data_IF_035041383157
#
_entry.id   IF_035041383157
#
_cell.length_a   1.000
_cell.length_b   1.000
_cell.length_c   1.000
_cell.angle_alpha   90.00
_cell.angle_beta   90.00
_cell.angle_gamma   90.00
#
_symmetry.space_group_name_H-M   'P 1'
#
loop_
_entity.id
_entity.type
_entity.pdbx_description
1 polymer ?
#
# COMPACT_ATOMS: atom_id res chain seq x y z
N UNK A 1 32.97 -23.34 -65.51
CA UNK A 1 31.92 -23.81 -63.88
C UNK A 1 32.68 -23.73 -63.17
N UNK A 2 32.32 -22.49 -62.22
CA UNK A 2 33.00 -22.22 -60.80
C UNK A 2 31.52 -22.41 -59.94
N UNK A 3 31.90 -24.04 -59.20
CA UNK A 3 31.00 -24.10 -58.12
C UNK A 3 31.15 -23.18 -56.52
N UNK A 4 30.40 -22.03 -56.16
CA UNK A 4 30.50 -21.55 -54.94
C UNK A 4 29.88 -21.99 -54.35
N UNK A 5 30.22 -22.95 -53.16
CA UNK A 5 29.93 -23.03 -51.83
C UNK A 5 29.40 -22.05 -51.02
N UNK A 6 28.10 -22.07 -50.65
CA UNK A 6 27.85 -21.36 -49.95
C UNK A 6 27.62 -21.89 -48.28
N UNK A 7 28.52 -21.62 -47.59
CA UNK A 7 28.45 -22.51 -46.10
C UNK A 7 27.67 -21.48 -45.09
N UNK A 8 26.43 -21.86 -45.18
CA UNK A 8 25.09 -21.74 -44.17
C UNK A 8 25.92 -21.41 -42.24
N UNK A 9 26.10 -20.83 -41.70
CA UNK A 9 26.29 -20.17 -40.76
C UNK A 9 25.06 -19.98 -39.97
N UNK A 10 24.83 -21.69 -39.15
CA UNK A 10 24.13 -21.38 -38.18
C UNK A 10 24.83 -20.59 -37.01
N UNK A 11 23.93 -19.31 -36.96
CA UNK A 11 23.87 -19.07 -35.81
C UNK A 11 23.31 -19.89 -34.46
N UNK A 12 23.91 -20.56 -33.39
CA UNK A 12 23.77 -21.08 -32.40
C UNK A 12 22.97 -19.98 -31.57
N UNK A 13 21.54 -20.29 -31.29
CA UNK A 13 20.69 -19.19 -30.27
C UNK A 13 21.01 -19.68 -29.12
N UNK A 14 21.85 -18.79 -28.71
CA UNK A 14 21.84 -19.09 -26.82
C UNK A 14 20.37 -19.49 -26.35
N UNK A 15 20.40 -20.40 -25.44
CA UNK A 15 19.04 -21.04 -24.67
C UNK A 15 18.33 -19.56 -23.83
N UNK A 16 17.78 -19.60 -23.78
CA UNK A 16 17.02 -18.20 -23.19
C UNK A 16 17.61 -18.54 -21.55
N UNK A 17 18.26 -17.45 -21.13
CA UNK A 17 18.53 -17.51 -19.24
C UNK A 17 17.50 -17.94 -18.09
N UNK A 18 17.86 -18.95 -18.23
CA UNK A 18 17.35 -19.91 -17.12
C UNK A 18 16.66 -18.87 -15.67
N UNK A 19 14.95 -18.86 -15.80
CA UNK A 19 13.95 -17.58 -14.98
C UNK A 19 14.39 -17.93 -13.71
N UNK A 20 14.74 -16.72 -13.41
CA UNK A 20 15.23 -16.64 -11.44
C UNK A 20 13.95 -17.01 -11.05
N UNK A 21 14.08 -18.43 -9.40
CA UNK A 21 13.21 -18.94 -9.05
C UNK A 21 12.63 -17.71 -8.11
N UNK A 22 11.16 -17.48 -7.72
CA UNK A 22 10.00 -16.90 -7.09
C UNK A 22 9.82 -17.20 -5.88
N UNK A 23 9.46 -16.62 -5.05
CA UNK A 23 8.66 -17.36 -3.38
C UNK A 23 9.94 -16.66 -2.24
N UNK A 24 9.52 -17.55 -1.43
CA UNK A 24 10.31 -17.48 -0.53
C UNK A 24 11.63 -18.28 -0.54
N UNK A 25 13.03 -18.04 0.12
CA UNK A 25 13.84 -18.54 0.72
C UNK A 25 14.59 -18.53 1.51
N UNK A 26 15.40 -19.21 2.34
CA UNK A 26 16.16 -18.91 3.27
C UNK A 26 17.14 -19.25 3.06
N UNK A 27 18.45 -18.93 3.76
CA UNK A 27 19.96 -19.15 4.26
C UNK A 27 20.18 -18.29 5.61
N UNK A 28 20.41 -19.49 6.40
CA UNK A 28 20.76 -19.29 7.68
C UNK A 28 19.18 -18.83 8.15
N UNK A 29 19.64 -17.49 9.34
CA UNK A 29 18.54 -17.03 10.06
C UNK A 29 17.46 -16.07 9.00
N UNK A 30 18.51 -15.76 7.88
CA UNK A 30 17.94 -15.18 6.94
C UNK A 30 16.77 -15.34 5.64
N UNK A 31 16.10 -14.62 5.49
CA UNK A 31 14.88 -14.97 5.00
C UNK A 31 14.45 -14.07 3.59
N UNK A 32 14.14 -13.85 2.53
CA UNK A 32 13.82 -13.66 1.52
C UNK A 32 13.03 -13.71 0.52
N UNK A 33 12.32 -13.19 0.13
CA UNK A 33 11.00 -12.91 -0.56
C UNK A 33 11.29 -12.48 -2.40
N UNK A 34 11.33 -13.06 -3.37
CA UNK A 34 11.66 -13.19 -5.01
C UNK A 34 10.08 -12.92 -5.48
N UNK A 35 10.31 -11.93 -6.13
CA UNK A 35 8.79 -11.68 -7.18
C UNK A 35 9.18 -11.02 -8.58
N UNK A 36 8.30 -11.63 -9.55
CA UNK A 36 8.77 -10.94 -11.00
C UNK A 36 7.94 -10.03 -10.90
N UNK A 37 8.54 -9.11 -12.04
CA UNK A 37 8.05 -8.01 -12.74
C UNK A 37 7.20 -8.37 -13.55
N UNK A 38 6.61 -7.05 -14.64
CA UNK A 38 6.48 -7.32 -15.64
C UNK A 38 7.07 -7.23 -16.73
N UNK A 39 7.88 -6.78 -16.75
CA UNK A 39 9.30 -6.09 -17.92
C UNK A 39 10.03 -7.45 -17.93
N UNK A 40 9.96 -8.66 -17.00
CA UNK A 40 10.71 -9.83 -16.82
C UNK A 40 11.92 -9.76 -15.57
N UNK A 41 12.12 -8.66 -14.96
CA UNK A 41 13.02 -8.41 -13.93
C UNK A 41 12.94 -9.01 -12.32
N UNK A 42 13.63 -9.38 -11.62
CA UNK A 42 13.00 -9.32 -10.57
C UNK A 42 14.04 -8.91 -9.37
N UNK A 43 12.16 -8.57 -8.36
CA UNK A 43 13.08 -7.60 -7.04
C UNK A 43 13.41 -8.91 -5.93
N UNK A 44 13.85 -8.49 -4.82
CA UNK A 44 13.61 -9.39 -3.42
C UNK A 44 13.53 -8.11 -2.62
N UNK A 45 12.83 -8.80 -1.10
CA UNK A 45 12.79 -7.96 -0.07
C UNK A 45 13.03 -9.04 1.19
N UNK A 46 13.92 -9.02 1.93
CA UNK A 46 14.02 -9.39 2.66
C UNK A 46 13.19 -9.33 3.99
N UNK A 47 13.00 -10.16 5.06
CA UNK A 47 12.04 -10.02 6.32
C UNK A 47 12.81 -8.51 7.09
N UNK A 48 13.94 -8.56 6.66
CA UNK A 48 13.87 -7.44 7.60
C UNK A 48 13.72 -5.75 6.85
N UNK A 49 13.15 -5.97 5.68
CA UNK A 49 12.91 -4.98 5.23
C UNK A 49 14.06 -4.13 4.22
N UNK A 50 15.44 -4.76 3.83
CA UNK A 50 16.08 -4.64 2.60
C UNK A 50 15.75 -5.15 0.88
N UNK A 51 15.58 -4.59 -0.04
CA UNK A 51 15.17 -4.72 -1.20
C UNK A 51 15.90 -4.20 -1.80
N UNK A 52 15.55 -4.96 -3.24
CA UNK A 52 16.56 -3.97 -4.82
C UNK A 52 15.86 -4.89 -5.81
N UNK A 53 16.84 -4.74 -6.95
CA UNK A 53 16.89 -5.64 -8.11
C UNK A 53 17.62 -6.53 -7.80
N UNK A 54 17.10 -8.31 -8.14
CA UNK A 54 17.75 -8.70 -8.08
C UNK A 54 18.69 -9.04 -9.71
N UNK A 55 20.25 -9.57 -9.13
CA UNK A 55 21.28 -8.98 -10.56
C UNK A 55 21.93 -7.96 -10.92
N UNK A 56 21.38 -6.54 -10.07
CA UNK A 56 21.56 -4.99 -10.24
C UNK A 56 23.36 -4.96 -9.78
N UNK A 57 23.84 -3.86 -10.05
CA UNK A 57 25.09 -3.49 -9.57
C UNK A 57 24.27 -2.87 -7.94
N UNK A 58 25.99 -4.19 -7.49
CA UNK A 58 25.50 -3.80 -5.36
C UNK A 58 24.58 -4.78 -5.25
N UNK A 59 23.79 -5.77 -6.13
CA UNK A 59 22.88 -6.69 -5.12
C UNK A 59 23.54 -7.51 -4.51
N UNK A 60 22.71 -8.05 -3.16
CA UNK A 60 23.45 -9.23 -2.99
C UNK A 60 23.09 -10.52 -3.09
N UNK A 61 22.06 -10.64 -4.16
CA UNK A 61 21.35 -11.92 -5.03
C UNK A 61 21.21 -11.63 -6.76
N UNK A 62 21.99 -12.75 -6.62
CA UNK A 62 21.83 -12.97 -8.50
C UNK A 62 21.03 -14.10 -8.93
N UNK A 63 20.74 -14.44 -10.22
CA UNK A 63 19.96 -15.98 -10.71
C UNK A 63 21.27 -16.12 -11.57
N UNK A 64 21.33 -17.52 -11.31
CA UNK A 64 22.50 -18.02 -12.65
C UNK A 64 21.61 -19.61 -12.36
N UNK A 65 21.96 -20.71 -13.42
CA UNK A 65 21.26 -21.44 -13.73
C UNK A 65 19.82 -21.83 -13.43
N UNK A 66 18.88 -20.98 -12.92
CA UNK A 66 18.15 -21.04 -12.42
C UNK A 66 17.75 -21.01 -11.20
N UNK A 67 18.57 -20.80 -10.42
CA UNK A 67 18.96 -21.04 -9.20
C UNK A 67 19.20 -19.47 -8.44
N UNK A 68 18.86 -19.39 -6.92
CA UNK A 68 18.95 -17.75 -6.58
C UNK A 68 20.74 -18.10 -5.83
N UNK A 69 21.36 -16.87 -6.26
CA UNK A 69 22.81 -17.27 -5.53
C UNK A 69 23.19 -15.91 -5.07
N UNK A 70 23.89 -15.79 -3.59
CA UNK A 70 24.19 -14.74 -3.09
C UNK A 70 25.36 -15.71 -1.97
N UNK A 71 25.29 -14.40 -1.11
CA UNK A 71 26.31 -14.80 0.21
C UNK A 71 25.34 -15.95 1.11
N UNK A 72 25.58 -16.92 0.95
CA UNK A 72 25.49 -18.27 1.26
C UNK A 72 24.97 -19.29 0.41
N UNK A 73 23.99 -20.65 1.12
CA UNK A 73 22.86 -21.18 0.17
C UNK A 73 21.59 -21.04 0.19
N UNK A 74 20.86 -20.21 -0.34
CA UNK A 74 19.51 -20.08 -0.37
C UNK A 74 18.77 -21.24 -1.29
N UNK A 75 17.37 -21.98 -0.24
CA UNK A 75 16.97 -22.68 -0.20
C UNK A 75 15.60 -22.50 -0.09
N UNK A 76 14.35 -22.81 -1.05
CA UNK A 76 13.29 -22.78 -1.15
C UNK A 76 12.51 -22.93 0.40
N UNK A 77 11.80 -22.23 0.80
CA UNK A 77 10.96 -22.18 2.00
C UNK A 77 9.25 -22.63 1.35
N UNK A 78 9.42 -24.25 1.98
CA UNK A 78 8.00 -24.44 1.09
C UNK A 78 6.11 -24.03 2.23
N UNK A 79 5.79 -22.82 1.18
CA UNK A 79 4.75 -22.17 1.96
C UNK A 79 3.91 -22.66 1.14
N UNK A 80 2.61 -23.59 1.93
CA UNK A 80 1.30 -24.04 1.36
C UNK A 80 -0.13 -22.92 0.97
N UNK A 81 0.10 -23.09 -0.41
CA UNK A 81 -0.86 -22.09 -1.08
C UNK A 81 -2.24 -22.73 -1.53
N UNK A 82 -2.97 -22.45 -1.45
CA UNK A 82 -4.39 -23.11 -1.05
C UNK A 82 -5.50 -21.57 -2.38
N UNK A 83 -5.41 -21.98 -3.56
CA UNK A 83 -6.20 -20.99 -4.35
C UNK A 83 -7.59 -20.98 -4.33
N UNK A 84 -8.47 -20.35 -4.01
CA UNK A 84 -10.23 -20.81 -4.09
C UNK A 84 -10.26 -19.24 -5.03
N UNK A 85 -12.17 -19.21 -4.91
CA UNK A 85 -12.57 -18.36 -5.49
C UNK A 85 -14.20 -18.08 -4.24
N UNK A 86 -14.85 -16.62 -4.56
CA UNK A 86 -15.54 -16.07 -3.42
C UNK A 86 -16.65 -15.36 -4.24
N UNK A 87 -17.79 -14.93 -3.36
CA UNK A 87 -18.49 -14.27 -4.29
C UNK A 87 -18.51 -13.15 -3.32
N UNK A 88 -19.23 -11.69 -3.86
CA UNK A 88 -19.26 -10.39 -3.52
C UNK A 88 -19.95 -9.70 -4.34
N UNK A 89 -21.32 -9.33 -4.00
CA UNK A 89 -21.94 -8.45 -4.88
C UNK A 89 -22.01 -8.65 -6.45
N UNK A 90 -21.88 -10.11 -6.89
CA UNK A 90 -21.97 -10.68 -8.12
C UNK A 90 -20.62 -10.88 -9.09
N UNK A 91 -20.02 -9.89 -8.27
CA UNK A 91 -18.75 -10.54 -8.33
C UNK A 91 -18.22 -11.94 -8.27
N UNK A 92 -17.42 -12.58 -8.77
CA UNK A 92 -16.27 -13.92 -8.42
C UNK A 92 -14.70 -13.25 -8.22
N UNK A 93 -14.48 -13.27 -7.00
CA UNK A 93 -13.32 -12.85 -6.60
C UNK A 93 -12.35 -14.33 -6.65
N UNK A 94 -10.74 -13.76 -6.51
CA UNK A 94 -10.10 -14.74 -6.69
C UNK A 94 -9.20 -14.32 -5.77
N UNK A 95 -8.89 -15.45 -4.53
CA UNK A 95 -8.03 -15.23 -2.81
C UNK A 95 -7.23 -16.29 -2.79
N UNK A 96 -6.01 -16.52 -2.15
CA UNK A 96 -4.86 -17.65 -2.05
C UNK A 96 -4.76 -17.66 -0.59
N UNK A 97 -5.05 -18.57 0.32
CA UNK A 97 -4.90 -18.72 1.57
C UNK A 97 -3.41 -19.23 1.68
N UNK A 98 -2.25 -18.27 1.81
CA UNK A 98 -1.10 -18.78 2.24
C UNK A 98 -0.38 -19.34 3.97
N UNK A 99 -0.33 -20.43 3.83
CA UNK A 99 -0.05 -21.12 5.24
C UNK A 99 1.82 -21.33 5.39
N UNK A 100 2.43 -20.32 6.93
CA UNK A 100 3.72 -20.65 6.49
C UNK A 100 4.00 -22.42 7.24
N UNK A 101 5.49 -23.03 7.42
CA UNK A 101 5.69 -24.20 7.71
C UNK A 101 5.31 -23.94 9.25
N UNK A 102 5.12 -24.86 9.75
CA UNK A 102 5.84 -25.03 11.27
C UNK A 102 4.36 -25.71 11.73
N UNK A 103 4.41 -25.37 12.92
CA UNK A 103 3.01 -26.58 13.78
C UNK A 103 1.94 -25.25 14.36
N UNK A 104 0.69 -25.64 14.08
CA UNK A 104 -0.93 -24.97 14.13
C UNK A 104 -0.95 -24.85 15.42
N UNK A 105 -1.86 -24.29 15.73
CA UNK A 105 -2.32 -23.11 14.93
C UNK A 105 -1.76 -21.93 14.65
N UNK A 106 -1.38 -20.91 13.18
CA UNK A 106 -1.09 -19.52 13.02
C UNK A 106 -2.24 -18.61 13.59
N UNK A 107 -1.57 -17.46 13.87
CA UNK A 107 -2.81 -16.10 13.41
C UNK A 107 -3.05 -16.04 12.28
N UNK A 108 -4.16 -15.57 11.37
CA UNK A 108 -4.65 -15.32 9.91
C UNK A 108 -4.71 -13.84 9.80
N UNK A 109 -4.06 -13.72 8.43
CA UNK A 109 -4.42 -12.13 8.52
C UNK A 109 -5.32 -11.97 6.67
N UNK A 110 -6.65 -11.45 7.13
CA UNK A 110 -6.82 -10.89 5.77
C UNK A 110 -6.22 -10.13 4.84
N UNK A 111 -5.41 -9.80 3.98
CA UNK A 111 -4.57 -8.67 3.84
C UNK A 111 -5.37 -7.74 2.49
N UNK A 112 -5.71 -6.65 3.33
CA UNK A 112 -6.44 -5.80 2.63
C UNK A 112 -5.18 -4.44 1.78
N UNK A 113 -5.29 -4.63 0.34
CA UNK A 113 -3.96 -3.71 -0.31
C UNK A 113 -4.36 -3.01 -0.38
N UNK A 114 -3.73 -1.50 -1.10
CA UNK A 114 -3.62 -0.34 -1.31
C UNK A 114 -4.59 0.23 -2.56
N UNK A 115 -4.81 0.75 -3.12
CA UNK A 115 -4.82 1.27 -4.39
C UNK A 115 -4.29 0.86 -5.77
N UNK A 116 -3.52 0.02 -5.86
CA UNK A 116 -2.79 -0.83 -6.94
C UNK A 116 -3.56 -1.59 -7.22
N UNK A 117 -3.97 -1.98 -8.60
CA UNK A 117 -4.69 -2.52 -9.43
C UNK A 117 -3.71 -3.56 -9.85
N UNK A 118 -3.17 -4.23 -8.88
CA UNK A 118 -2.30 -5.60 -9.12
C UNK A 118 -2.73 -6.68 -8.13
N UNK A 119 -2.77 -8.20 -8.30
CA UNK A 119 -2.79 -8.81 -7.33
C UNK A 119 -1.76 -8.65 -6.43
N UNK A 120 -1.80 -8.17 -4.50
CA UNK A 120 -1.34 -8.73 -3.73
C UNK A 120 -0.15 -9.82 -3.69
N UNK A 121 -0.18 -10.66 -4.85
CA UNK A 121 0.74 -11.57 -5.21
C UNK A 121 1.28 -11.31 -5.73
N UNK A 122 2.10 -10.20 -6.70
CA UNK A 122 3.10 -9.44 -7.40
C UNK A 122 3.80 -9.33 -6.28
N UNK A 123 3.33 -8.88 -5.20
CA UNK A 123 4.38 -7.57 -3.89
C UNK A 123 4.59 -9.09 -3.34
N UNK A 124 5.95 -8.53 -2.21
CA UNK A 124 6.34 -9.33 -0.96
C UNK A 124 5.55 -9.72 0.41
N UNK A 125 4.39 -8.98 0.30
CA UNK A 125 3.51 -8.66 1.59
C UNK A 125 3.04 -9.60 2.00
N UNK A 126 2.54 -10.64 1.45
CA UNK A 126 1.69 -12.16 2.12
C UNK A 126 3.27 -12.98 1.95
N UNK A 127 3.68 -13.10 1.44
CA UNK A 127 4.96 -14.02 1.73
C UNK A 127 5.85 -13.82 2.84
N UNK A 128 6.26 -12.47 2.97
CA UNK A 128 6.56 -11.85 4.58
C UNK A 128 6.18 -11.72 5.55
N UNK A 129 4.33 -11.83 5.53
CA UNK A 129 4.08 -12.27 6.83
C UNK A 129 4.12 -14.03 6.94
N UNK A 130 4.01 -14.72 5.74
CA UNK A 130 3.94 -16.33 5.98
C UNK A 130 5.94 -16.55 6.64
N UNK A 131 6.46 -15.71 5.90
CA UNK A 131 8.05 -16.08 6.61
C UNK A 131 7.75 -15.46 8.08
N UNK A 132 6.95 -14.62 8.64
CA UNK A 132 7.49 -14.23 10.06
C UNK A 132 6.13 -15.45 11.06
N UNK A 133 5.53 -16.46 10.01
CA UNK A 133 4.45 -17.48 10.79
C UNK A 133 3.47 -17.08 10.88
N UNK A 134 2.79 -16.33 10.22
CA UNK A 134 1.49 -15.63 10.15
C UNK A 134 0.94 -16.18 8.66
N UNK A 135 -0.26 -16.66 8.86
CA UNK A 135 -1.35 -17.39 7.49
C UNK A 135 -1.87 -16.06 6.75
N UNK A 136 -1.65 -15.84 6.18
CA UNK A 136 -2.30 -14.49 5.09
C UNK A 136 -3.27 -15.12 4.22
N UNK A 137 -4.91 -14.47 3.78
CA UNK A 137 -5.33 -14.69 3.16
C UNK A 137 -5.25 -13.66 2.01
N UNK A 138 -4.61 -13.59 0.86
CA UNK A 138 -4.78 -12.47 0.07
C UNK A 138 -5.76 -12.57 -1.21
N UNK A 139 -6.49 -11.66 -1.40
CA UNK A 139 -7.47 -11.58 -2.61
C UNK A 139 -6.95 -10.68 -3.32
N UNK A 140 -7.01 -10.58 -5.00
CA UNK A 140 -7.52 -9.56 -5.91
C UNK A 140 -8.48 -8.93 -5.32
N UNK A 141 -8.54 -7.66 -5.84
CA UNK A 141 -9.85 -6.94 -5.51
C UNK A 141 -10.22 -6.99 -6.81
N UNK A 142 -12.06 -6.83 -6.76
CA UNK A 142 -12.71 -6.76 -8.13
C UNK A 142 -11.96 -6.07 -9.40
N UNK A 143 -12.08 -6.56 -10.48
CA UNK A 143 -11.46 -5.96 -11.56
C UNK A 143 -10.41 -6.02 -11.39
N UNK A 144 -9.37 -6.65 -11.28
CA UNK A 144 -7.61 -6.93 -10.98
C UNK A 144 -7.31 -8.32 -10.80
N UNK A 145 -6.13 -8.66 -10.93
CA UNK A 145 -5.61 -9.96 -10.92
C UNK A 145 -6.47 -10.96 -11.60
N UNK A 146 -7.12 -12.26 -10.96
CA UNK A 146 -7.89 -13.18 -11.57
C UNK A 146 -9.14 -12.71 -10.74
N UNK A 147 -9.84 -11.70 -10.31
CA UNK A 147 -10.54 -11.28 -9.71
C UNK A 147 -11.83 -10.67 -11.12
N UNK A 148 -13.27 -11.00 -10.93
CA UNK A 148 -14.36 -10.92 -12.10
C UNK A 148 -14.53 -8.94 -11.44
N UNK A 149 -15.50 -8.52 -12.13
CA UNK A 149 -15.94 -7.22 -11.99
C UNK A 149 -15.47 -6.34 -12.33
N UNK A 150 -15.70 -5.22 -12.11
CA UNK A 150 -14.94 -3.95 -12.40
C UNK A 150 -14.45 -3.34 -11.16
N UNK A 151 -12.56 -2.54 -11.78
CA UNK A 151 -12.03 -1.84 -10.63
C UNK A 151 -13.00 -1.02 -9.77
N UNK A 152 -12.86 -0.55 -8.47
CA UNK A 152 -13.88 0.15 -8.23
C UNK A 152 -12.74 0.89 -7.10
N UNK A 153 -12.90 2.18 -6.39
CA UNK A 153 -12.22 2.47 -4.95
C UNK A 153 -13.63 2.99 -4.27
N UNK A 154 -15.39 2.13 -4.50
CA UNK A 154 -15.68 2.38 -3.06
C UNK A 154 -15.54 2.12 -2.22
N UNK A 155 -15.45 2.65 -1.07
CA UNK A 155 -15.21 2.22 0.39
C UNK A 155 -15.67 1.40 0.99
N UNK A 156 -17.18 1.62 0.84
CA UNK A 156 -18.12 0.62 0.75
C UNK A 156 -18.59 -0.86 0.24
N UNK A 157 -18.09 -0.93 -1.21
CA UNK A 157 -18.07 -2.12 -1.88
C UNK A 157 -16.91 -2.60 -1.67
N UNK A 158 -15.77 -1.91 -1.52
CA UNK A 158 -14.02 -2.95 -0.91
C UNK A 158 -14.23 -3.37 0.15
N UNK A 159 -15.15 -2.57 1.50
CA UNK A 159 -15.46 -3.23 2.39
C UNK A 159 -16.05 -4.71 2.99
N UNK A 160 -17.20 -4.85 1.60
CA UNK A 160 -18.20 -5.81 1.65
C UNK A 160 -17.36 -6.94 0.76
N UNK A 161 -16.20 -6.42 0.30
CA UNK A 161 -15.25 -7.36 -0.11
C UNK A 161 -14.41 -8.05 0.38
N UNK A 162 -13.88 -7.17 1.12
CA UNK A 162 -13.01 -7.68 2.39
C UNK A 162 -13.54 -8.68 3.20
N UNK A 163 -14.84 -8.10 3.83
CA UNK A 163 -15.95 -8.71 4.73
C UNK A 163 -15.83 -10.76 3.99
N UNK A 164 -16.33 -10.64 2.57
CA UNK A 164 -16.78 -11.92 2.12
C UNK A 164 -15.42 -12.59 1.99
N UNK A 165 -13.83 -11.80 1.72
CA UNK A 165 -12.86 -12.02 1.96
C UNK A 165 -12.48 -13.11 3.22
N UNK A 166 -12.59 -12.16 4.63
CA UNK A 166 -12.53 -12.87 5.71
C UNK A 166 -14.02 -14.07 6.14
N UNK A 167 -14.74 -14.17 5.74
CA UNK A 167 -15.58 -15.42 5.42
C UNK A 167 -15.04 -16.64 4.72
N UNK A 168 -14.69 -16.73 3.89
CA UNK A 168 -13.89 -17.09 2.92
C UNK A 168 -12.41 -17.50 3.32
N UNK A 169 -11.82 -16.45 4.06
CA UNK A 169 -10.76 -17.42 4.94
C UNK A 169 -10.96 -18.17 6.04
N UNK A 170 -11.97 -17.89 6.74
CA UNK A 170 -12.33 -18.90 7.85
C UNK A 170 -13.05 -20.10 7.30
N UNK A 171 -13.60 -20.10 6.04
CA UNK A 171 -13.78 -21.55 6.04
C UNK A 171 -12.95 -22.24 5.18
N UNK A 172 -11.62 -21.74 4.67
CA UNK A 172 -10.66 -22.29 4.17
C UNK A 172 -9.59 -23.16 4.93
N UNK A 173 -9.41 -22.17 6.02
CA UNK A 173 -8.57 -22.52 6.98
C UNK A 173 -9.44 -23.91 8.11
N UNK A 174 -10.72 -23.83 7.82
CA UNK A 174 -11.35 -24.78 8.70
C UNK A 174 -11.04 -24.51 10.24
N UNK A 175 -10.78 -23.52 10.83
CA UNK A 175 -10.35 -23.17 12.02
C UNK A 175 -9.25 -23.35 12.78
N UNK A 176 -7.94 -23.85 11.59
CA UNK A 176 -6.78 -24.12 11.83
C UNK A 176 -5.85 -22.66 11.94
N UNK A 177 -7.19 -21.71 12.70
CA UNK A 177 -6.10 -20.58 13.43
C UNK A 177 -6.00 -20.08 14.69
N UNK A 178 -5.00 -19.20 15.42
CA UNK A 178 -5.50 -18.91 16.46
C UNK A 178 -6.35 -17.45 16.95
N UNK A 179 -6.19 -16.33 15.84
CA UNK A 179 -6.41 -15.39 16.22
C UNK A 179 -6.78 -14.99 14.44
N UNK A 180 -8.14 -14.36 13.85
CA UNK A 180 -7.84 -13.51 12.85
C UNK A 180 -8.45 -12.39 12.87
N UNK A 181 -7.43 -11.29 11.86
CA UNK A 181 -7.73 -10.24 11.84
C UNK A 181 -7.51 -9.41 10.68
N UNK A 182 -7.48 -8.09 10.04
CA UNK A 182 -7.39 -7.49 8.76
C UNK A 182 -6.05 -7.13 9.29
N UNK A 183 -4.90 -6.69 8.07
CA UNK A 183 -3.66 -5.96 8.18
C UNK A 183 -4.29 -4.95 6.48
N UNK A 184 -4.37 -3.64 6.62
CA UNK A 184 -4.39 -2.79 5.82
C UNK A 184 -3.15 -1.23 5.51
N UNK A 185 -2.88 -1.49 4.13
CA UNK A 185 -1.97 -0.70 4.15
C UNK A 185 -2.31 0.38 2.82
N UNK A 186 -1.59 1.47 3.50
CA UNK A 186 -2.63 2.98 2.37
C UNK A 186 -3.99 3.19 1.92
N UNK A 187 -4.90 3.18 0.94
CA UNK A 187 -6.29 2.96 0.89
C UNK A 187 -6.80 1.45 2.05
N UNK A 188 -6.34 0.72 2.34
CA UNK A 188 -6.30 -0.20 3.08
C UNK A 188 -6.87 0.06 4.56
N UNK A 189 -5.80 0.78 5.10
CA UNK A 189 -6.36 1.62 6.22
C UNK A 189 -7.67 1.84 6.19
N UNK A 190 -8.26 2.79 5.16
CA UNK A 190 -10.01 3.07 4.87
C UNK A 190 -10.45 1.33 5.42
N UNK A 191 -10.46 0.48 4.26
CA UNK A 191 -11.24 -0.61 3.81
C UNK A 191 -11.15 -1.47 5.09
N UNK A 192 -9.73 -1.89 5.89
CA UNK A 192 -10.14 -2.67 6.84
C UNK A 192 -10.74 -2.66 7.90
N UNK A 193 -10.32 -1.39 8.69
CA UNK A 193 -11.59 -0.52 9.80
C UNK A 193 -13.19 -0.89 9.67
N UNK A 194 -13.59 -0.53 8.17
CA UNK A 194 -15.31 -0.69 7.60
C UNK A 194 -15.39 -1.94 7.45
N UNK A 195 -14.59 -2.68 7.03
CA UNK A 195 -14.85 -4.28 6.47
C UNK A 195 -14.66 -5.16 8.28
N UNK A 196 -13.97 -4.43 9.33
CA UNK A 196 -14.24 -4.95 10.72
C UNK A 196 -15.68 -4.63 11.19
N UNK A 197 -16.18 -3.58 10.64
CA UNK A 197 -17.74 -3.63 11.45
C UNK A 197 -18.63 -4.89 11.09
N UNK A 198 -18.05 -5.55 9.79
CA UNK A 198 -19.18 -6.57 9.38
C UNK A 198 -18.88 -7.76 9.47
N UNK A 199 -17.80 -8.10 10.01
CA UNK A 199 -16.93 -9.74 9.71
C UNK A 199 -16.54 -9.94 11.10
N UNK A 200 -16.58 -9.47 12.55
CA UNK A 200 -15.91 -9.46 13.87
C UNK A 200 -14.40 -10.56 13.32
N UNK A 201 -13.45 -9.49 13.57
CA UNK A 201 -12.10 -10.03 13.23
C UNK A 201 -11.94 -9.88 15.02
N UNK A 202 -10.79 -10.67 15.14
CA UNK A 202 -10.23 -10.17 16.57
C UNK A 202 -9.06 -9.09 16.31
N UNK A 203 -9.15 -8.70 15.12
CA UNK A 203 -8.20 -7.44 15.86
C UNK A 203 -8.11 -6.71 14.33
N UNK A 204 -7.80 -5.38 14.67
CA UNK A 204 -7.33 -4.58 12.88
C UNK A 204 -5.72 -4.03 13.00
N UNK A 205 -5.01 -4.41 11.92
CA UNK A 205 -3.77 -3.61 11.68
C UNK A 205 -3.79 -2.92 10.49
N UNK A 206 -3.19 -1.64 10.63
CA UNK A 206 -3.15 -0.22 9.51
C UNK A 206 -1.63 0.15 9.78
N UNK A 207 -1.04 -0.23 8.29
CA UNK A 207 0.13 0.37 7.86
C UNK A 207 -0.09 1.92 7.21
N UNK A 208 0.90 2.82 7.19
CA UNK A 208 0.88 3.85 6.37
C UNK A 208 -0.29 4.69 5.80
N UNK A 209 -1.40 4.63 7.02
CA UNK A 209 -2.66 4.67 6.73
C UNK A 209 -3.50 6.06 7.39
N UNK A 210 -4.23 6.68 6.80
CA UNK A 210 -4.67 8.24 7.44
C UNK A 210 -6.04 7.82 7.77
N UNK A 211 -6.44 8.59 8.25
CA UNK A 211 -7.61 8.62 9.69
C UNK A 211 -9.03 9.54 8.56
N UNK A 212 -8.50 10.33 7.81
CA UNK A 212 -9.46 11.37 7.27
C UNK A 212 -9.90 11.23 6.67
N UNK A 213 -10.44 11.82 5.59
CA UNK A 213 -10.73 11.59 3.98
C UNK A 213 -10.29 11.42 2.83
N UNK A 214 -10.21 11.23 1.52
CA UNK A 214 -9.71 11.70 0.80
C UNK A 214 -9.58 13.39 0.46
N UNK A 215 -10.31 14.30 0.75
CA UNK A 215 -10.16 15.23 0.72
C UNK A 215 -9.12 15.98 1.59
N UNK A 216 -9.03 15.62 2.93
CA UNK A 216 -7.90 15.65 3.93
C UNK A 216 -6.69 15.10 3.16
N UNK A 217 -6.83 13.74 2.78
CA UNK A 217 -5.29 13.60 2.29
C UNK A 217 -4.66 14.36 1.29
N UNK A 218 -5.32 14.69 0.22
CA UNK A 218 -4.52 16.05 -0.64
C UNK A 218 -4.58 17.27 0.29
N UNK A 219 -5.04 17.69 1.08
CA UNK A 219 -5.29 18.76 1.36
C UNK A 219 -4.00 18.67 2.49
N UNK A 220 -3.89 17.75 3.40
CA UNK A 220 -2.09 17.73 3.76
C UNK A 220 -1.03 17.55 3.12
N UNK A 221 -1.26 16.70 2.50
CA UNK A 221 0.27 16.24 1.25
C UNK A 221 -0.18 18.07 0.76
N UNK A 222 -1.13 18.70 0.28
CA UNK A 222 -0.38 20.15 -0.41
C UNK A 222 -0.02 20.91 0.56
N UNK A 223 -0.36 20.79 1.88
CA UNK A 223 0.49 21.88 3.09
C UNK A 223 2.00 21.35 3.44
N UNK A 224 2.13 20.09 3.16
CA UNK A 224 3.25 19.35 3.96
C UNK A 224 4.37 19.41 3.04
N UNK A 225 3.89 19.37 1.65
CA UNK A 225 4.64 19.83 0.43
C UNK A 225 5.47 21.03 0.06
N UNK A 226 4.12 21.92 0.33
CA UNK A 226 4.49 23.58 0.73
C UNK A 226 5.32 23.86 2.04
N UNK A 227 5.54 23.02 2.96
CA UNK A 227 6.17 23.22 4.12
C UNK A 227 7.27 23.13 3.84
N UNK A 228 7.65 21.80 3.18
CA UNK A 228 8.67 21.40 2.94
C UNK A 228 9.45 22.14 2.32
N UNK A 229 9.14 23.21 0.87
CA UNK A 229 9.32 24.18 -0.02
C UNK A 229 9.94 25.39 0.83
N UNK A 230 9.34 25.51 2.48
CA UNK A 230 10.16 26.67 2.82
C UNK A 230 8.84 27.51 3.48
N UNK A 231 7.49 27.29 2.59
CA UNK A 231 6.46 28.42 2.70
C UNK A 231 5.94 28.34 4.21
N UNK A 232 5.85 29.47 4.67
CA UNK A 232 4.77 29.59 5.90
C UNK A 232 3.84 29.88 6.38
N UNK A 233 2.93 29.88 7.43
CA UNK A 233 1.84 30.05 7.60
C UNK A 233 1.07 30.91 6.84
N UNK A 234 1.04 32.12 6.09
CA UNK A 234 0.44 32.57 5.85
C UNK A 234 0.24 32.21 4.43
N UNK A 235 1.20 31.58 3.57
CA UNK A 235 0.67 31.22 2.04
C UNK A 235 0.41 29.75 2.45
N UNK A 236 0.25 29.33 3.60
CA UNK A 236 0.01 28.16 3.74
C UNK A 236 -1.72 28.03 4.17
N UNK A 237 -2.19 29.04 4.66
CA UNK A 237 -3.29 29.83 4.91
C UNK A 237 -4.37 29.80 3.52
N UNK A 238 -3.35 30.36 2.32
CA UNK A 238 -4.11 30.94 1.21
C UNK A 238 -4.21 29.23 0.39
N UNK A 239 -2.77 28.55 0.49
CA UNK A 239 -3.05 27.45 -0.07
C UNK A 239 -4.07 26.49 0.74
N UNK A 240 -4.45 26.41 1.35
CA UNK A 240 -5.76 25.73 2.28
C UNK A 240 -7.08 26.06 1.14
N UNK A 241 -7.32 27.18 1.92
CA UNK A 241 -8.44 28.00 0.69
C UNK A 241 -8.90 27.58 -1.15
N UNK A 242 -7.43 27.24 -1.48
CA UNK A 242 -7.64 26.59 -3.14
C UNK A 242 -7.79 25.09 -3.02
N UNK A 243 -7.24 24.54 -1.87
CA UNK A 243 -7.02 23.05 -1.77
C UNK A 243 -8.64 22.82 -1.62
N UNK A 244 -10.04 23.69 -0.49
CA UNK A 244 -10.58 23.61 -0.03
C UNK A 244 -11.96 23.53 -1.68
N UNK A 245 -11.44 24.42 -2.79
CA UNK A 245 -12.06 25.07 -3.75
C UNK A 245 -12.01 23.44 -4.72
N UNK A 246 -11.12 22.98 -5.07
CA UNK A 246 -10.96 22.25 -5.83
C UNK A 246 -11.34 20.79 -5.08
N UNK A 247 -11.68 20.36 -4.02
CA UNK A 247 -12.20 19.37 -2.89
C UNK A 247 -13.72 19.73 -3.56
N UNK A 248 -14.39 21.05 -3.31
CA UNK A 248 -15.94 21.07 -3.79
C UNK A 248 -15.99 21.17 -5.14
N UNK A 249 -15.27 21.32 -6.50
CA UNK A 249 -15.19 20.60 -7.29
C UNK A 249 -15.27 19.06 -7.54
N UNK A 250 -13.92 18.40 -7.00
CA UNK A 250 -14.58 16.94 -7.33
C UNK A 250 -15.32 16.37 -6.12
N UNK A 251 -15.98 16.68 -4.96
CA UNK A 251 -16.99 16.18 -4.43
C UNK A 251 -18.57 16.47 -5.34
N UNK A 252 -18.43 17.61 -5.57
CA UNK A 252 -19.69 18.00 -6.67
C UNK A 252 -19.37 17.05 -7.91
N UNK A 253 -18.23 16.15 -8.21
CA UNK A 253 -18.38 16.14 -9.72
C UNK A 253 -18.43 16.70 -10.88
N UNK A 254 -17.81 17.87 -10.50
CA UNK A 254 -17.17 18.78 -11.61
C UNK A 254 -18.54 19.38 -11.73
N UNK A 255 -19.61 18.95 -11.08
CA UNK A 255 -21.07 19.88 -11.06
C UNK A 255 -21.26 21.73 -10.68
N UNK A 256 -20.45 21.98 -10.28
CA UNK A 256 -20.14 23.44 -9.30
C UNK A 256 -18.77 23.79 -8.66
N UNK A 257 -18.82 24.67 -8.33
CA UNK A 257 -17.59 25.46 -7.54
C UNK A 257 -16.55 26.27 -8.61
N UNK A 258 -17.01 26.60 -9.69
CA UNK A 258 -16.01 26.81 -11.17
C UNK A 258 -16.25 28.11 -10.50
N UNK A 259 -16.64 29.21 -9.94
CA UNK A 259 -16.84 30.51 -9.92
C UNK A 259 -15.87 31.12 -8.79
N UNK A 260 -15.72 30.03 -7.47
CA UNK A 260 -14.33 29.84 -6.80
C UNK A 260 -13.13 29.31 -6.98
N UNK A 261 -13.10 28.35 -8.00
CA UNK A 261 -12.11 28.28 -8.83
C UNK A 261 -11.26 29.60 -9.71
N UNK A 262 -12.46 30.50 -10.34
CA UNK A 262 -12.30 31.48 -11.06
C UNK A 262 -11.15 32.60 -9.85
N UNK A 263 -11.99 32.31 -9.13
CA UNK A 263 -11.48 33.76 -7.89
C UNK A 263 -9.89 32.97 -7.24
N UNK A 264 -9.88 32.21 -7.11
CA UNK A 264 -8.61 31.14 -6.34
C UNK A 264 -7.69 31.55 -7.35
N UNK A 265 -7.45 31.31 -8.52
CA UNK A 265 -6.66 31.73 -9.15
C UNK A 265 -6.66 33.23 -9.68
N UNK A 266 -7.10 33.97 -9.80
CA UNK A 266 -7.48 35.59 -9.91
C UNK A 266 -6.76 36.03 -8.46
N UNK A 267 -6.56 35.40 -7.29
CA UNK A 267 -6.04 35.84 -6.24
C UNK A 267 -4.97 35.54 -5.80
N UNK A 268 -4.68 34.24 -6.56
CA UNK A 268 -3.11 33.73 -5.54
C UNK A 268 -2.95 33.11 -7.35
N UNK A 269 -3.21 33.50 -8.70
CA UNK A 269 -2.36 32.59 -9.72
C UNK A 269 -0.98 33.65 -9.45
N UNK A 270 -0.75 34.16 -9.37
CA UNK A 270 0.58 35.16 -9.36
C UNK A 270 1.41 35.12 -8.26
N UNK A 271 1.15 34.53 -7.24
CA UNK A 271 2.18 34.10 -6.18
C UNK A 271 2.91 32.92 -6.45
N UNK A 272 4.62 32.73 -6.35
CA UNK A 272 5.44 31.80 -6.16
C UNK A 272 4.91 30.41 -6.44
N UNK A 273 4.43 30.41 -5.07
CA UNK A 273 3.64 28.39 -4.40
C UNK A 273 2.43 28.16 -5.31
N UNK A 274 2.08 28.86 -5.93
CA UNK A 274 0.73 28.67 -6.54
C UNK A 274 1.07 27.28 -7.88
N UNK A 275 1.63 27.79 -8.47
CA UNK A 275 1.96 26.71 -9.40
C UNK A 275 3.32 25.67 -9.01
N UNK A 276 3.45 25.37 -7.39
CA UNK A 276 3.87 24.57 -7.36
C UNK A 276 3.35 23.58 -6.29
N UNK A 277 1.79 23.97 -6.46
CA UNK A 277 0.81 22.90 -5.79
C UNK A 277 0.87 21.77 -6.22
N UNK A 278 1.60 20.59 -5.64
CA UNK A 278 0.91 19.50 -5.90
C UNK A 278 -0.53 18.81 -5.75
N UNK A 279 -0.32 17.71 -4.65
CA UNK A 279 -1.44 17.01 -4.07
C UNK A 279 -2.02 15.99 -4.47
N UNK A 280 -2.87 15.26 -4.52
CA UNK A 280 -3.36 13.96 -4.96
C UNK A 280 -4.15 14.47 -6.38
N UNK A 281 -5.34 15.75 -6.34
CA UNK A 281 -5.75 16.49 -7.07
C UNK A 281 -5.71 18.23 -7.50
N UNK A 282 -5.64 18.60 -6.42
CA UNK A 282 -5.33 19.78 -6.11
C UNK A 282 -4.67 20.46 -7.49
N UNK A 283 -3.35 19.87 -7.48
CA UNK A 283 -2.54 20.91 -8.31
C UNK A 283 -2.72 19.91 -9.95
N UNK A 284 -3.15 19.36 -10.31
CA UNK A 284 -3.73 18.62 -11.40
C UNK A 284 -5.10 19.14 -12.09
N UNK A 285 -6.08 19.49 -10.89
CA UNK A 285 -7.30 20.50 -11.36
C UNK A 285 -6.54 21.74 -11.25
N UNK A 286 -5.99 22.48 -10.63
CA UNK A 286 -5.53 23.62 -10.94
C UNK A 286 -4.48 23.89 -12.38
N UNK A 287 -3.68 23.23 -12.84
CA UNK A 287 -3.04 23.01 -14.24
C UNK A 287 -3.99 22.61 -15.14
N UNK A 288 -5.26 22.18 -15.59
CA UNK A 288 -6.43 22.11 -15.99
C UNK A 288 -7.26 23.49 -16.58
N UNK A 289 -7.95 23.30 -17.93
CA UNK A 289 -8.95 24.69 -18.61
C UNK A 289 -9.96 23.97 -17.95
N UNK A 290 -10.58 25.38 -17.40
CA UNK A 290 -12.03 25.23 -17.00
C UNK A 290 -12.75 24.71 -18.10
N UNK A 291 -13.00 24.63 -19.18
CA UNK A 291 -13.52 24.04 -20.10
C UNK A 291 -13.28 22.60 -20.23
N UNK A 292 -12.01 21.58 -19.87
CA UNK A 292 -12.09 20.94 -19.73
C UNK A 292 -12.36 19.89 -19.11
N UNK A 293 -12.13 20.55 -17.59
CA UNK A 293 -12.61 20.25 -16.19
C UNK A 293 -14.57 20.11 -16.25
N UNK A 294 -15.31 20.92 -17.18
CA UNK A 294 -15.98 20.86 -17.20
C UNK A 294 -16.80 19.57 -18.60
N UNK A 295 -15.94 19.67 -19.33
CA UNK A 295 -16.30 18.37 -20.32
C UNK A 295 -15.91 16.64 -19.81
N UNK A 296 -14.92 16.57 -19.44
CA UNK A 296 -14.39 15.44 -18.66
C UNK A 296 -14.05 15.27 -17.70
N UNK A 297 -14.05 16.32 -16.72
CA UNK A 297 -13.46 16.63 -15.27
C UNK A 297 -13.80 14.85 -14.52
N UNK A 298 -15.09 14.46 -14.57
CA UNK A 298 -15.28 13.55 -13.39
C UNK A 298 -14.72 11.97 -14.21
N UNK A 299 -14.11 12.65 -15.65
CA UNK A 299 -13.73 11.08 -16.22
C UNK A 299 -12.36 11.00 -16.02
N UNK A 300 -11.90 12.34 -15.28
CA UNK A 300 -10.57 12.54 -15.02
C UNK A 300 -9.91 12.20 -13.66
N UNK A 301 -11.24 12.79 -12.39
CA UNK A 301 -10.47 12.96 -11.74
C UNK A 301 -12.04 12.44 -10.34
N UNK A 302 -12.72 11.38 -11.39
CA UNK A 302 -14.14 10.85 -10.56
C UNK A 302 -13.41 9.28 -9.52
N UNK A 303 -12.28 8.92 -10.13
CA UNK A 303 -11.78 8.16 -9.20
C UNK A 303 -12.36 6.91 -8.88
N UNK A 304 -13.28 6.62 -9.90
CA UNK A 304 -13.73 5.00 -9.99
C UNK A 304 -14.57 5.23 -8.40
N UNK A 305 -15.41 6.17 -8.14
CA UNK A 305 -16.81 6.00 -6.93
C UNK A 305 -15.93 6.60 -6.07
N UNK A 306 -14.92 7.18 -5.96
CA UNK A 306 -14.74 7.23 -4.25
C UNK A 306 -15.09 8.11 -3.63
N UNK A 307 -15.28 8.03 -2.54
CA UNK A 307 -16.08 8.33 -1.44
C UNK A 307 -14.98 9.76 -0.94
N UNK A 308 -15.12 10.46 -1.48
CA UNK A 308 -14.59 11.81 -1.28
C UNK A 308 -14.16 12.27 0.33
N UNK A 309 -15.60 12.27 1.22
CA UNK A 309 -15.69 12.68 2.16
C UNK A 309 -15.99 11.61 3.34
N UNK A 310 -15.37 10.57 3.00
CA UNK A 310 -15.55 9.51 3.86
C UNK A 310 -14.90 10.06 5.30
N UNK A 311 -16.02 9.87 5.83
CA UNK A 311 -15.39 9.97 7.95
C UNK A 311 -15.16 8.72 8.28
N UNK A 312 -13.56 7.94 8.23
CA UNK A 312 -13.54 6.64 9.18
C UNK A 312 -13.52 7.06 10.65
N UNK A 313 -13.20 8.19 10.96
CA UNK A 313 -13.21 8.38 12.79
C UNK A 313 -14.10 7.88 13.15
N UNK A 314 -15.68 7.97 12.91
CA UNK A 314 -16.89 7.14 13.39
C UNK A 314 -16.65 5.40 13.56
N UNK A 315 -16.40 4.39 12.72
CA UNK A 315 -15.90 3.64 12.38
C UNK A 315 -14.72 3.02 13.25
N UNK A 316 -13.56 3.95 13.11
CA UNK A 316 -12.14 3.64 14.15
C UNK A 316 -12.40 3.69 15.26
N UNK A 317 -13.19 4.32 16.04
CA UNK A 317 -13.91 4.91 17.45
C UNK A 317 -15.24 3.78 17.93
N UNK A 318 -15.76 3.25 17.43
CA UNK A 318 -16.51 2.30 17.15
C UNK A 318 -15.62 0.44 17.64
N UNK A 319 -14.98 0.21 16.57
CA UNK A 319 -14.30 -0.88 16.88
C UNK A 319 -14.31 -1.55 17.86
N UNK A 320 -14.29 -2.40 18.31
CA UNK A 320 -14.21 -3.07 20.08
C UNK A 320 -13.28 -4.04 20.10
N UNK A 321 -12.52 -4.24 18.87
CA UNK A 321 -11.20 -5.21 18.95
C UNK A 321 -9.68 -4.20 18.97
N UNK A 322 -8.66 -4.69 19.59
CA UNK A 322 -7.35 -4.10 19.20
C UNK A 322 -6.77 -3.79 17.77
N UNK A 323 -6.33 -2.21 17.78
CA UNK A 323 -5.95 -1.55 16.95
C UNK A 323 -4.44 -1.40 16.82
N UNK A 324 -3.81 -1.78 15.69
CA UNK A 324 -2.33 -1.27 15.60
C UNK A 324 -2.36 -0.18 14.25
N UNK A 325 -1.82 0.77 14.38
CA UNK A 325 -1.41 1.71 13.56
C UNK A 325 0.14 2.25 13.13
N UNK A 326 0.69 1.70 12.78
CA UNK A 326 2.54 2.34 12.09
C UNK A 326 2.19 3.38 11.05
N UNK A 327 2.75 4.85 11.48
CA UNK A 327 2.78 5.86 10.43
C UNK A 327 4.49 6.04 9.79
N UNK A 328 4.28 6.43 8.99
CA UNK A 328 5.72 6.73 8.54
C UNK A 328 5.61 8.39 8.75
N UNK A 329 6.66 9.03 9.49
CA UNK A 329 6.66 10.18 9.97
C UNK A 329 7.33 11.29 8.95
N UNK A 330 7.90 11.29 7.42
CA UNK A 330 7.95 12.16 6.74
C UNK A 330 6.70 11.85 5.28
N UNK A 331 5.61 10.94 5.76
CA UNK A 331 4.72 10.42 4.87
C UNK A 331 4.10 11.86 4.09
N UNK A 332 4.59 11.76 2.80
CA UNK A 332 4.24 12.80 2.01
C UNK A 332 2.37 12.17 0.70
N UNK A 333 2.29 11.43 0.60
CA UNK A 333 0.88 10.41 0.45
C UNK A 333 -0.34 10.87 1.91
N UNK A 334 0.11 10.30 3.03
CA UNK A 334 -0.49 9.84 3.94
C UNK A 334 0.14 10.65 5.59
N UNK A 335 0.26 12.47 5.60
CA UNK A 335 0.97 12.87 6.20
C UNK A 335 0.36 12.66 7.63
N UNK A 336 0.90 12.38 8.40
CA UNK A 336 0.46 12.07 9.54
C UNK A 336 0.13 12.67 10.78
N UNK A 337 0.50 13.70 10.88
CA UNK A 337 0.30 15.00 11.91
C UNK A 337 -1.13 14.58 12.55
N UNK A 338 -2.05 14.83 11.57
CA UNK A 338 -3.48 14.94 11.59
C UNK A 338 -4.23 13.67 11.99
N UNK A 339 -3.61 12.76 10.96
CA UNK A 339 -3.79 10.63 11.52
C UNK A 339 -3.43 10.79 13.06
N UNK A 340 -2.55 11.14 13.74
CA UNK A 340 -1.81 10.75 14.83
C UNK A 340 -2.33 11.80 16.23
N UNK A 341 -2.43 12.88 15.77
CA UNK A 341 -3.77 13.74 17.04
C UNK A 341 -5.13 12.57 17.25
N UNK A 342 -5.45 12.47 15.91
CA UNK A 342 -6.76 11.87 15.75
C UNK A 342 -6.71 10.71 16.46
N UNK A 343 -5.98 9.91 16.25
CA UNK A 343 -5.65 8.38 17.10
C UNK A 343 -5.60 8.64 18.23
N UNK A 344 -4.61 9.15 18.81
CA UNK A 344 -4.23 10.04 20.42
C UNK A 344 -6.09 10.12 21.07
N UNK A 345 -6.55 10.51 20.54
CA UNK A 345 -7.82 11.47 20.90
C UNK A 345 -8.66 10.35 20.77
N UNK A 346 -9.21 9.84 20.04
CA UNK A 346 -9.54 8.35 20.07
C UNK A 346 -9.08 7.17 21.11
N UNK A 347 -8.08 7.27 21.63
CA UNK A 347 -7.17 6.51 22.08
C UNK A 347 -7.54 7.10 23.89
N UNK A 348 -7.76 7.92 24.03
CA UNK A 348 -8.19 8.96 25.10
C UNK A 348 -9.55 8.75 25.52
N UNK A 349 -10.19 8.46 24.35
CA UNK A 349 -11.72 8.39 24.63
C UNK A 349 -11.84 6.85 25.10
N UNK A 350 -10.70 5.86 25.11
CA UNK A 350 -10.97 4.52 25.71
C UNK A 350 -11.01 3.47 24.24
N UNK A 351 -10.65 4.18 23.42
CA UNK A 351 -10.68 3.13 21.91
C UNK A 351 -9.25 2.21 22.38
N UNK A 352 -9.15 1.10 21.70
CA UNK A 352 -7.96 0.36 22.33
C UNK A 352 -6.42 0.43 20.79
N UNK A 353 -5.82 1.18 20.82
CA UNK A 353 -5.40 2.27 20.00
C UNK A 353 -3.69 1.72 20.90
N UNK A 354 -3.25 0.89 19.72
CA UNK A 354 -1.62 0.61 19.69
C UNK A 354 -1.04 1.67 18.36
N UNK A 355 -0.49 2.48 18.87
CA UNK A 355 0.49 3.67 17.68
C UNK A 355 1.42 3.22 17.56
N UNK A 356 2.28 3.46 16.48
CA UNK A 356 3.54 3.60 16.75
C UNK A 356 3.70 4.27 15.26
N UNK A 357 5.20 4.91 15.41
CA UNK A 357 5.56 6.18 14.02
C UNK A 357 6.95 5.35 13.97
N UNK A 358 7.28 5.95 12.57
CA UNK A 358 8.80 5.47 12.12
C UNK A 358 9.28 6.98 11.51
N UNK A 359 10.29 7.60 12.13
CA UNK A 359 11.34 8.50 11.85
C UNK A 359 11.72 8.11 10.57
N UNK A 360 12.27 9.56 9.65
CA UNK A 360 12.67 9.24 8.64
C UNK A 360 12.61 8.72 7.65
N UNK A 361 11.32 7.88 7.52
CA UNK A 361 10.28 6.93 6.34
C UNK A 361 8.88 7.70 6.09
N UNK A 362 8.97 7.82 4.45
CA UNK A 362 8.15 8.14 3.57
C UNK A 362 7.06 6.84 3.19
N UNK A 363 5.97 7.11 2.57
CA UNK A 363 4.97 6.36 2.52
C UNK A 363 5.40 4.82 2.03
N UNK A 364 4.62 3.64 3.08
CA UNK A 364 5.45 2.34 3.05
C UNK A 364 5.91 1.99 4.08
N UNK A 365 6.26 2.89 4.71
CA UNK A 365 7.23 2.76 5.63
C UNK A 365 8.80 2.87 5.34
N UNK A 366 9.09 3.41 4.07
CA UNK A 366 10.16 3.03 3.21
C UNK A 366 11.35 4.28 3.84
N UNK A 367 12.51 4.04 3.84
CA UNK A 367 13.36 4.76 3.84
C UNK A 367 14.11 5.52 2.66
N UNK A 368 14.35 6.71 2.97
CA UNK A 368 14.67 7.65 1.95
C UNK A 368 15.57 8.63 2.21
N UNK A 369 16.77 8.91 1.11
CA UNK A 369 17.49 10.01 1.06
C UNK A 369 16.82 10.92 0.76
N UNK A 370 16.96 12.37 0.80
CA UNK A 370 16.59 14.16 -0.13
C UNK A 370 17.65 14.39 -0.71
N UNK A 371 17.58 14.89 -1.92
CA UNK A 371 18.88 15.61 -2.60
C UNK A 371 18.42 17.33 -2.01
N UNK A 372 19.00 18.29 -2.27
CA UNK A 372 18.56 19.48 -2.17
C UNK A 372 17.71 19.69 -2.80
N UNK A 373 17.06 19.49 -4.04
CA UNK A 373 15.62 19.75 -4.27
C UNK A 373 14.11 19.58 -4.44
N UNK A 374 14.77 18.52 -3.14
CA UNK A 374 13.74 17.90 -2.57
C UNK A 374 13.39 16.45 -3.21
N UNK A 375 14.02 16.10 -3.95
CA UNK A 375 13.94 14.75 -4.57
C UNK A 375 13.91 13.62 -3.52
N UNK A 376 13.22 12.69 -3.51
CA UNK A 376 13.73 11.70 -3.09
C UNK A 376 13.81 10.53 -3.40
N UNK A 377 15.63 9.78 -2.77
CA UNK A 377 15.58 8.39 -3.40
C UNK A 377 15.60 7.34 -2.19
N UNK A 378 14.73 6.08 -2.58
CA UNK A 378 14.21 5.31 -1.64
C UNK A 378 14.56 4.52 -1.82
N UNK A 379 14.84 4.11 -0.68
CA UNK A 379 15.78 2.62 0.19
C UNK A 379 15.01 1.19 0.79
N UNK A 380 15.20 0.71 1.52
CA UNK A 380 14.55 -0.22 2.28
C UNK A 380 13.12 0.20 3.03
N UNK A 381 12.33 -0.39 3.14
CA UNK A 381 11.49 -0.68 4.31
C UNK A 381 11.97 -0.59 5.54
N UNK A 382 11.92 0.22 6.40
CA UNK A 382 12.55 0.60 7.60
C UNK A 382 12.81 -0.79 8.29
N UNK A 383 13.96 -0.86 8.98
CA UNK A 383 14.01 -2.48 9.97
C UNK A 383 12.99 -2.27 11.27
N UNK A 384 12.33 -3.32 11.50
CA UNK A 384 11.97 -3.40 13.03
C UNK A 384 10.34 -3.26 12.21
N UNK A 385 9.71 -2.93 10.86
CA UNK A 385 8.48 -2.52 11.09
C UNK A 385 7.50 -3.98 10.34
N UNK A 386 8.04 -4.95 9.65
CA UNK A 386 7.85 -6.20 9.33
C UNK A 386 7.03 -7.22 11.14
N UNK A 387 8.45 -7.15 11.88
CA UNK A 387 8.32 -7.27 13.03
C UNK A 387 7.56 -6.79 13.85
N UNK A 388 7.41 -5.86 14.09
CA UNK A 388 6.19 -5.30 14.85
C UNK A 388 5.18 -5.84 14.64
N UNK A 389 4.91 -5.30 13.28
CA UNK A 389 3.30 -5.69 12.48
C UNK A 389 3.13 -7.58 13.01
N UNK A 390 4.15 -8.41 12.76
CA UNK A 390 3.87 -9.49 13.19
C UNK A 390 3.89 -9.97 14.24
N UNK A 391 4.70 -9.44 15.35
CA UNK A 391 4.56 -9.83 17.26
C UNK A 391 3.19 -8.96 17.25
N UNK A 392 3.07 -7.87 16.83
CA UNK A 392 1.74 -7.35 17.41
C UNK A 392 0.37 -8.30 16.87
N UNK A 393 0.67 -9.17 15.68
CA UNK A 393 -0.25 -9.89 15.26
C UNK A 393 -0.98 -11.61 16.06
N UNK A 394 0.48 -11.81 16.87
CA UNK A 394 0.95 -12.88 17.40
C UNK A 394 0.54 -12.18 18.88
N UNK A 395 0.18 -11.18 19.11
CA UNK A 395 -0.07 -10.87 20.87
C UNK A 395 1.61 -10.84 21.91
N UNK A 396 2.44 -10.78 20.74
CA UNK A 396 3.91 -11.12 21.52
C UNK A 396 4.73 -9.59 21.71
N UNK A 397 4.07 -8.57 21.03
CA UNK A 397 4.32 -7.10 20.98
C UNK A 397 4.95 -6.50 21.98
N UNK A 398 6.26 -6.58 22.10
CA UNK A 398 7.27 -6.09 23.40
C UNK A 398 8.76 -5.60 23.30
N UNK A 399 9.21 -5.81 22.08
CA UNK A 399 10.32 -5.74 22.05
C UNK A 399 10.57 -4.22 21.00
N UNK A 400 12.00 -3.28 21.48
CA UNK A 400 12.38 -2.41 20.17
C UNK A 400 11.99 -3.23 19.18
N UNK A 401 11.62 -2.46 18.13
CA UNK A 401 11.11 -2.51 16.81
C UNK A 401 12.38 -1.43 15.47
N UNK A 402 13.80 -1.63 15.72
CA UNK A 402 13.97 -0.84 14.85
C UNK A 402 14.38 1.00 15.29
N UNK A 403 14.02 1.87 14.52
CA UNK A 403 13.46 2.99 15.20
C UNK A 403 11.97 3.69 15.59
N UNK A 404 11.23 2.38 15.85
CA UNK A 404 9.81 2.50 15.92
C UNK A 404 9.38 3.63 17.11
N UNK A 405 8.95 4.08 17.62
CA UNK A 405 8.43 4.87 18.27
C UNK A 405 7.01 4.95 18.76
N UNK A 406 6.98 4.05 20.03
CA UNK A 406 5.37 4.06 20.64
C UNK A 406 4.93 5.47 20.99
N UNK A 407 3.73 5.90 20.57
CA UNK A 407 2.96 6.74 20.59
C UNK A 407 2.00 6.80 21.64
#
# INVERSE_FOLDING_TARGET
MLGVLLAALFAASTPPAAACPTGLFQSGSQQVVITSRPNGSYRYTFTDGRRGDVGAAGSPLQCSAGQLVGDGQWTPVNVRMTGVSFQSHGAKLSGTLLEPPGPRPHPLVVFVHGSERTSPMAGSYPLILAAQGIAVFAYDKRGTGASEGEYSQNFELLADDAAAAMAEARRVAAGSFSRIGYFGGSQGGWIAPLAATRSRPDFVAVGFGLIGSPIDEDREQVLTEMREKGYGEPDLSEARKVADVTARLVRSRFSSGFEQLREVKRLYGAKPWFNQIEGEFTGPVLREKEADLRRIGPALFDNLELIWDYDSKPVIAGLKVPQLWMLAEADREAPPETTLAALQQLRSKGADLAIYSFPATDHGIVEFTQAADGTRTYGRITDGYFRLLADWIKGKAGGPYGSARKR
#
